data_IF_967457388760
#
_entry.id   IF_967457388760
#
_cell.length_a   1.000
_cell.length_b   1.000
_cell.length_c   1.000
_cell.angle_alpha   90.00
_cell.angle_beta   90.00
_cell.angle_gamma   90.00
#
_symmetry.space_group_name_H-M   'P 1'
#
loop_
_entity.id
_entity.type
_entity.pdbx_description
1 polymer ?
#
# COMPACT_ATOMS: atom_id res chain seq x y z
N UNK A 1 -7.53 26.59 -43.12
CA UNK A 1 -7.24 24.91 -42.17
C UNK A 1 -6.03 24.99 -41.03
N UNK A 2 -5.89 25.32 -40.57
CA UNK A 2 -4.98 25.65 -39.28
C UNK A 2 -5.75 25.72 -37.97
N UNK A 3 -5.71 24.64 -37.03
CA UNK A 3 -6.39 24.27 -35.71
C UNK A 3 -6.50 23.12 -35.46
N UNK A 4 -5.06 22.57 -35.67
CA UNK A 4 -4.53 21.15 -35.14
C UNK A 4 -4.00 21.03 -33.98
N UNK A 5 -3.39 22.61 -33.58
CA UNK A 5 -2.29 21.94 -31.94
C UNK A 5 -3.59 22.60 -30.98
N UNK A 6 -4.35 22.09 -30.52
CA UNK A 6 -4.61 23.26 -29.12
C UNK A 6 -4.11 23.41 -28.51
N UNK A 7 -4.56 24.82 -27.50
CA UNK A 7 -3.94 25.91 -27.16
C UNK A 7 -3.14 25.55 -25.97
N UNK A 8 -1.54 26.05 -26.05
CA UNK A 8 -0.89 25.64 -24.73
C UNK A 8 -1.44 25.25 -24.01
N UNK A 9 -2.13 25.80 -22.73
CA UNK A 9 -3.00 25.39 -22.02
C UNK A 9 -3.59 23.94 -21.47
N UNK A 10 -4.24 23.68 -23.05
CA UNK A 10 -4.78 22.66 -23.09
C UNK A 10 -3.88 21.39 -23.22
N UNK A 11 -2.72 21.84 -23.83
CA UNK A 11 -1.52 21.10 -24.06
C UNK A 11 -1.07 20.52 -23.02
N UNK A 12 -0.66 21.62 -22.30
CA UNK A 12 0.69 21.43 -20.84
C UNK A 12 -0.63 20.27 -19.81
N UNK A 13 -2.27 20.66 -19.80
CA UNK A 13 -2.75 20.14 -18.71
C UNK A 13 -3.04 18.50 -19.57
N UNK A 14 -3.09 17.87 -21.17
CA UNK A 14 -3.43 16.71 -21.64
C UNK A 14 -2.05 16.33 -21.24
N UNK A 15 -1.11 16.70 -21.56
CA UNK A 15 0.38 16.14 -20.54
C UNK A 15 0.31 15.94 -19.32
N UNK A 16 -0.11 16.59 -18.45
CA UNK A 16 0.24 16.37 -16.95
C UNK A 16 -1.21 15.03 -16.66
N UNK A 17 -2.16 15.73 -17.07
CA UNK A 17 -3.42 13.75 -17.06
C UNK A 17 -3.02 12.69 -17.53
N UNK A 18 -1.78 12.95 -18.71
CA UNK A 18 -1.50 11.72 -18.99
C UNK A 18 -0.47 11.29 -18.26
N UNK A 19 0.43 12.14 -17.57
CA UNK A 19 1.27 11.59 -16.55
C UNK A 19 0.88 10.89 -15.06
N UNK A 20 -0.08 11.32 -14.99
CA UNK A 20 -0.92 11.61 -14.12
C UNK A 20 -2.08 10.04 -13.92
N UNK A 21 -2.16 9.85 -15.01
CA UNK A 21 -3.12 8.91 -15.20
C UNK A 21 -2.21 7.47 -15.73
N UNK A 22 -0.93 7.79 -16.34
CA UNK A 22 0.04 6.66 -15.78
C UNK A 22 0.74 5.79 -15.18
N UNK A 23 0.89 7.15 -14.01
CA UNK A 23 1.36 6.82 -12.39
C UNK A 23 0.11 6.32 -11.89
N UNK A 24 -1.20 5.79 -12.11
CA UNK A 24 -2.38 5.21 -11.27
C UNK A 24 -1.94 3.35 -11.39
N UNK A 25 -2.53 3.00 -10.12
CA UNK A 25 -2.28 1.51 -9.59
C UNK A 25 -2.93 0.73 -11.14
N UNK A 26 -3.96 1.38 -11.74
CA UNK A 26 -4.69 0.00 -13.16
C UNK A 26 -3.71 0.21 -13.79
N UNK A 27 -2.91 1.01 -13.95
CA UNK A 27 -1.65 1.37 -15.79
C UNK A 27 -0.72 0.40 -14.96
N UNK A 28 -0.11 -0.04 -14.26
CA UNK A 28 1.35 -0.57 -13.97
C UNK A 28 1.07 -1.59 -13.04
N UNK A 29 0.27 -2.17 -12.21
CA UNK A 29 -0.06 -2.95 -11.41
C UNK A 29 0.15 -4.28 -11.59
N UNK A 30 -0.82 -4.22 -12.67
CA UNK A 30 -1.45 -5.77 -13.55
C UNK A 30 -0.39 -6.42 -13.87
N UNK A 31 0.49 -5.98 -14.58
CA UNK A 31 1.72 -6.62 -15.39
C UNK A 31 2.90 -6.69 -14.66
N UNK A 32 2.64 -6.56 -13.38
CA UNK A 32 3.64 -6.80 -11.70
C UNK A 32 3.10 -7.73 -11.11
N UNK A 33 1.52 -8.52 -11.15
CA UNK A 33 0.96 -8.97 -10.09
C UNK A 33 1.29 -10.74 -10.91
N UNK A 34 1.08 -11.75 -9.58
CA UNK A 34 1.42 -12.72 -10.31
C UNK A 34 0.16 -13.53 -10.56
N UNK A 35 0.50 -14.30 -11.77
CA UNK A 35 -0.80 -15.20 -11.96
C UNK A 35 -0.90 -16.26 -10.69
N UNK A 36 -2.50 -16.32 -10.36
CA UNK A 36 -2.93 -17.37 -9.07
C UNK A 36 -2.54 -18.52 -9.74
N UNK A 37 -2.23 -18.72 -11.07
CA UNK A 37 -2.19 -20.13 -11.43
C UNK A 37 -0.50 -20.62 -11.03
N UNK A 38 0.15 -19.97 -11.22
CA UNK A 38 1.64 -20.02 -10.85
C UNK A 38 2.03 -20.34 -9.65
N UNK A 39 1.22 -20.05 -8.13
CA UNK A 39 1.14 -20.16 -7.00
C UNK A 39 1.47 -22.00 -6.41
N UNK A 40 1.58 -22.38 -5.71
CA UNK A 40 1.47 -23.54 -5.25
C UNK A 40 0.28 -24.29 -5.48
N UNK A 41 -0.45 -25.30 -5.76
CA UNK A 41 -2.10 -25.70 -5.92
C UNK A 41 -2.58 -25.17 -3.97
N UNK A 42 -1.76 -25.66 -3.26
CA UNK A 42 -2.28 -25.39 -1.43
C UNK A 42 -2.34 -24.66 -1.28
N UNK A 43 -1.34 -23.54 -1.85
CA UNK A 43 -0.91 -22.44 -1.19
C UNK A 43 -2.25 -20.92 -1.71
N UNK A 44 -1.79 -19.91 -0.23
CA UNK A 44 -2.70 -18.74 -0.49
C UNK A 44 -1.42 -17.74 -1.18
N UNK A 45 -2.40 -16.50 -1.16
CA UNK A 45 -1.75 -15.48 -1.68
C UNK A 45 -1.74 -14.72 -0.52
N UNK A 46 -1.14 -14.10 0.19
CA UNK A 46 -1.42 -13.48 1.60
C UNK A 46 -0.73 -12.23 1.16
N UNK A 47 -1.20 -10.90 0.74
CA UNK A 47 -1.64 -9.59 0.42
C UNK A 47 -1.52 -8.60 1.72
N UNK A 48 -0.26 -8.14 1.72
CA UNK A 48 -0.01 -6.87 2.46
C UNK A 48 0.11 -5.62 2.17
N UNK A 49 -0.08 -4.69 2.93
CA UNK A 49 0.99 -3.65 2.40
C UNK A 49 0.52 -2.40 3.33
N UNK A 50 1.19 -1.22 2.61
CA UNK A 50 0.76 -0.03 3.71
C UNK A 50 1.15 1.17 2.49
N UNK A 51 0.29 1.94 2.87
CA UNK A 51 0.87 3.67 1.77
C UNK A 51 -0.60 4.40 1.43
N UNK A 52 0.00 5.48 0.84
CA UNK A 52 -1.45 6.26 0.38
C UNK A 52 -2.12 5.84 -0.61
N UNK A 53 -1.72 5.24 -1.49
CA UNK A 53 -2.09 4.09 -2.73
C UNK A 53 -2.73 2.80 -2.16
N UNK A 54 -2.20 2.33 -0.92
CA UNK A 54 -2.35 0.76 -1.19
C UNK A 54 -3.95 0.37 -0.85
N UNK A 55 -4.80 1.28 -0.47
CA UNK A 55 -6.34 0.85 -0.94
C UNK A 55 -6.56 0.30 -2.44
N UNK A 56 -6.05 1.49 -2.96
CA UNK A 56 -6.32 1.43 -4.43
C UNK A 56 -5.93 0.56 -5.28
N UNK A 57 -4.21 0.15 -4.95
CA UNK A 57 -3.57 -0.55 -5.32
C UNK A 57 -4.21 -2.66 -4.50
N UNK A 58 -5.07 -2.40 -3.44
CA UNK A 58 -5.57 -3.88 -3.79
C UNK A 58 -6.48 -4.04 -4.09
N UNK A 59 -7.44 -2.53 -4.26
CA UNK A 59 -8.69 -2.86 -5.22
C UNK A 59 -8.11 -3.25 -6.83
N UNK A 60 -7.29 -2.63 -6.99
CA UNK A 60 -6.83 -2.44 -8.56
C UNK A 60 -6.97 -4.11 -8.51
N UNK A 61 -5.61 -5.04 -7.68
CA UNK A 61 -5.15 -6.38 -7.43
C UNK A 61 -6.33 -7.18 -7.21
N UNK A 62 -7.13 -6.80 -6.37
CA UNK A 62 -8.57 -7.91 -6.97
C UNK A 62 -9.59 -7.63 -8.01
N UNK A 63 -9.59 -6.86 -8.96
CA UNK A 63 -10.03 -6.85 -9.90
C UNK A 63 -9.61 -7.24 -11.02
N UNK A 64 -7.83 -7.52 -10.77
CA UNK A 64 -7.17 -8.55 -11.50
C UNK A 64 -7.20 -9.89 -11.63
N UNK A 65 -7.64 -10.44 -10.73
CA UNK A 65 -8.03 -11.58 -10.53
C UNK A 65 -9.28 -12.27 -10.07
N UNK A 66 -10.56 -11.27 -10.39
CA UNK A 66 -11.64 -11.34 -10.10
C UNK A 66 -12.54 -12.79 -10.92
N UNK A 67 -11.98 -13.02 -11.69
CA UNK A 67 -12.66 -13.88 -12.81
C UNK A 67 -11.64 -15.57 -12.46
N UNK A 68 -10.64 -14.93 -11.53
CA UNK A 68 -9.40 -16.05 -11.72
C UNK A 68 -10.36 -17.46 -10.72
N UNK A 69 -10.51 -18.67 -10.93
CA UNK A 69 -10.96 -19.89 -9.93
C UNK A 69 -9.93 -19.64 -9.01
N UNK A 70 -9.08 -19.17 -8.41
CA UNK A 70 -7.98 -19.33 -7.33
C UNK A 70 -8.62 -18.30 -6.67
N UNK A 71 -8.89 -16.98 -6.80
CA UNK A 71 -9.20 -15.79 -5.86
C UNK A 71 -9.63 -16.01 -4.64
N UNK A 72 -10.51 -17.14 -4.74
CA UNK A 72 -10.97 -17.30 -3.46
C UNK A 72 -9.82 -17.56 -2.44
N UNK A 73 -8.22 -17.71 -2.95
CA UNK A 73 -7.21 -18.13 -2.07
C UNK A 73 -6.06 -17.07 -1.56
N UNK A 74 -7.00 -15.83 -2.06
CA UNK A 74 -6.31 -14.40 -1.73
C UNK A 74 -6.99 -14.40 -0.49
N UNK A 75 -5.96 -13.75 0.43
CA UNK A 75 -6.22 -13.60 1.74
C UNK A 75 -5.18 -11.82 2.11
N UNK A 76 -5.64 -10.77 3.13
CA UNK A 76 -4.74 -10.24 3.45
C UNK A 76 -5.39 -9.22 4.27
N UNK A 77 -4.69 -8.35 4.50
CA UNK A 77 -4.73 -6.73 4.91
C UNK A 77 -3.98 -5.73 4.50
N UNK A 78 -4.38 -4.36 4.02
CA UNK A 78 -3.56 -3.50 3.97
C UNK A 78 -3.60 -2.21 4.53
N UNK A 79 -3.35 -1.14 4.58
CA UNK A 79 -2.99 -0.02 5.99
C UNK A 79 -2.73 1.29 5.15
N UNK A 80 -4.22 1.98 4.89
CA UNK A 80 -4.35 2.84 4.42
C UNK A 80 -4.45 4.15 4.96
N UNK A 81 -4.56 5.45 4.64
CA UNK A 81 -4.70 6.83 5.45
C UNK A 81 -6.46 6.79 6.01
N UNK A 82 -6.83 7.17 6.86
CA UNK A 82 -7.99 8.05 7.12
C UNK A 82 -9.38 8.17 5.92
N UNK A 83 -10.23 7.74 5.08
CA UNK A 83 -10.78 8.37 4.62
C UNK A 83 -10.49 7.57 3.29
N UNK A 84 -9.67 6.98 2.36
CA UNK A 84 -9.10 6.35 1.61
C UNK A 84 -9.76 4.96 1.11
N UNK A 85 -10.95 4.41 2.13
CA UNK A 85 -10.75 3.35 2.26
C UNK A 85 -11.49 3.33 0.27
N UNK A 86 -11.42 1.92 0.32
CA UNK A 86 -11.37 0.99 -1.10
C UNK A 86 -12.62 -0.39 -0.61
N UNK A 87 -13.74 -0.28 -1.69
CA UNK A 87 -14.35 -1.70 -1.74
C UNK A 87 -13.39 -2.88 -2.27
N UNK A 88 -13.11 -4.01 -1.40
CA UNK A 88 -12.69 -5.18 -1.53
C UNK A 88 -13.27 -6.28 -1.35
N UNK A 89 -12.83 -7.53 -1.61
CA UNK A 89 -13.95 -8.31 -0.83
C UNK A 89 -12.92 -9.55 -0.08
N UNK A 90 -11.59 -9.67 -0.21
CA UNK A 90 -10.66 -10.58 0.16
C UNK A 90 -9.67 -10.22 1.38
N UNK A 91 -9.23 -8.91 0.45
CA UNK A 91 -8.33 -7.88 1.53
C UNK A 91 -9.09 -6.79 2.19
N UNK A 92 -8.69 -6.97 3.21
CA UNK A 92 -9.02 -5.77 4.61
C UNK A 92 -8.42 -4.69 3.98
N UNK A 93 -9.16 -3.64 3.82
CA UNK A 93 -8.62 -2.17 4.40
C UNK A 93 -8.87 -1.75 5.84
N UNK A 94 -7.41 -1.63 6.47
CA UNK A 94 -7.54 -1.31 7.96
C UNK A 94 -6.86 0.33 7.56
N UNK A 95 -7.59 1.65 8.08
CA UNK A 95 -7.44 3.27 8.03
C UNK A 95 -6.90 3.46 9.17
N UNK A 96 -5.21 4.22 9.16
CA UNK A 96 -4.82 4.93 10.21
C UNK A 96 -3.95 6.11 9.67
N UNK A 97 -3.41 7.02 10.49
CA UNK A 97 -3.10 8.02 10.88
C UNK A 97 -1.59 8.44 10.10
N UNK A 98 -1.75 9.30 9.02
CA UNK A 98 -0.62 9.96 8.20
C UNK A 98 -0.40 11.32 8.22
N UNK A 99 0.69 12.25 9.02
CA UNK A 99 2.22 11.34 8.68
C UNK A 99 2.49 10.85 9.99
N UNK A 100 1.90 11.02 10.93
CA UNK A 100 1.81 10.80 12.32
C UNK A 100 1.81 9.53 12.46
N UNK A 101 2.46 8.07 13.42
CA UNK A 101 1.52 6.61 13.30
C UNK A 101 0.36 6.65 14.70
N UNK A 102 -0.57 6.68 14.43
CA UNK A 102 -2.00 6.38 15.81
C UNK A 102 -1.50 4.65 16.04
N UNK A 103 -2.72 4.58 17.26
CA UNK A 103 -2.92 3.23 17.86
C UNK A 103 -3.67 2.55 16.63
N UNK A 104 -4.28 2.84 15.84
CA UNK A 104 -4.52 1.91 14.46
C UNK A 104 -3.92 1.47 13.75
N UNK A 105 -2.83 2.25 13.33
CA UNK A 105 -1.40 1.79 12.90
C UNK A 105 -1.12 0.83 13.25
N UNK A 106 -0.67 0.82 14.87
CA UNK A 106 -0.01 -0.18 15.38
C UNK A 106 -0.67 -2.13 15.41
N UNK A 107 -2.19 -1.21 15.80
CA UNK A 107 -2.67 -2.51 15.89
C UNK A 107 -2.59 -3.28 14.28
N UNK A 108 -3.04 -2.58 13.48
CA UNK A 108 -2.83 -2.49 12.43
C UNK A 108 -1.99 -3.70 11.65
N UNK A 109 -0.73 -3.11 11.94
CA UNK A 109 0.88 -3.77 11.82
C UNK A 109 1.22 -5.15 12.61
N UNK A 110 0.47 -5.13 13.50
CA UNK A 110 0.74 -5.90 14.66
C UNK A 110 -0.24 -7.29 13.88
N UNK A 111 -1.58 -6.69 13.25
CA UNK A 111 -2.28 -8.21 12.43
C UNK A 111 -1.82 -8.34 11.41
N UNK A 112 -1.04 -7.77 10.60
CA UNK A 112 -0.01 -7.60 9.86
C UNK A 112 1.46 -9.17 9.87
N UNK A 113 1.39 -8.88 11.28
CA UNK A 113 2.60 -9.16 11.32
C UNK A 113 2.44 -10.90 11.78
N UNK A 114 0.97 -10.64 12.78
CA UNK A 114 0.69 -12.27 12.86
C UNK A 114 0.32 -13.22 12.01
N UNK A 115 -0.31 -12.50 11.03
CA UNK A 115 -0.56 -12.91 9.63
C UNK A 115 0.60 -13.73 9.00
N UNK A 116 1.78 -12.91 8.86
CA UNK A 116 2.54 -13.00 8.29
C UNK A 116 3.47 -14.97 8.75
N UNK A 117 3.16 -14.39 10.33
CA UNK A 117 4.01 -15.61 11.32
C UNK A 117 3.17 -16.91 11.16
N UNK A 118 2.17 -16.46 10.43
CA UNK A 118 1.04 -17.85 10.16
C UNK A 118 1.09 -18.61 8.86
N UNK A 119 2.07 -18.13 7.55
CA UNK A 119 2.15 -18.19 6.51
C UNK A 119 3.22 -19.35 6.66
N UNK A 120 2.96 -20.59 5.09
CA UNK A 120 3.00 -21.72 5.59
C UNK A 120 4.13 -22.01 3.96
N UNK A 121 4.90 -22.93 3.87
CA UNK A 121 6.37 -22.70 2.71
C UNK A 121 5.61 -22.41 1.56
N UNK A 122 4.49 -23.11 1.12
CA UNK A 122 3.55 -22.85 -0.14
C UNK A 122 2.79 -21.83 -0.34
N UNK A 123 2.61 -21.15 0.81
CA UNK A 123 2.25 -19.37 0.74
C UNK A 123 2.98 -18.93 0.05
N UNK A 124 2.38 -17.58 -0.80
CA UNK A 124 3.16 -16.20 -1.02
C UNK A 124 2.50 -14.82 -0.59
N UNK A 125 3.73 -13.87 -0.28
CA UNK A 125 3.36 -12.95 0.26
C UNK A 125 3.61 -11.81 -1.08
N UNK A 126 2.45 -11.16 -1.09
CA UNK A 126 2.38 -9.98 -2.06
C UNK A 126 2.86 -9.24 -0.99
N UNK A 127 3.34 -7.83 -0.80
CA UNK A 127 3.79 -6.36 -0.31
C UNK A 127 3.35 -5.24 -1.42
N UNK A 128 1.88 -4.22 -1.14
CA UNK A 128 1.66 -3.55 -1.89
C UNK A 128 2.24 -2.14 -0.84
N UNK A 129 3.28 -1.55 -1.17
CA UNK A 129 3.70 -0.36 -0.62
C UNK A 129 4.04 0.99 -1.52
N UNK A 130 3.72 2.08 -0.70
CA UNK A 130 3.39 3.21 -1.78
C UNK A 130 3.84 4.44 -0.49
N UNK A 131 4.15 5.47 -1.02
CA UNK A 131 4.68 6.81 0.20
C UNK A 131 3.96 6.56 1.54
N UNK A 132 4.26 7.13 2.85
CA UNK A 132 2.96 7.01 3.71
C UNK A 132 3.16 5.97 4.70
N UNK A 133 4.15 5.04 3.97
CA UNK A 133 4.35 3.51 4.69
C UNK A 133 4.50 3.70 5.86
N UNK A 134 5.85 4.38 6.21
CA UNK A 134 6.86 4.84 7.55
C UNK A 134 5.58 4.93 8.96
N UNK A 135 4.26 5.62 8.60
CA UNK A 135 3.49 6.12 9.55
C UNK A 135 2.71 5.12 9.67
N UNK A 136 2.03 4.59 8.65
CA UNK A 136 1.08 3.54 8.25
C UNK A 136 1.25 2.27 8.89
N UNK A 137 2.51 1.84 8.46
CA UNK A 137 3.38 0.22 9.13
C UNK A 137 4.42 0.37 10.30
N UNK A 138 3.40 0.56 11.49
CA UNK A 138 4.69 1.04 12.40
C UNK A 138 3.81 0.21 13.34
N UNK A 139 5.38 -0.42 14.07
CA UNK A 139 5.31 -1.11 14.88
C UNK A 139 6.44 -0.93 15.80
N UNK A 140 5.80 0.13 17.30
CA UNK A 140 7.42 0.16 18.25
C UNK A 140 8.07 -0.83 18.80
N UNK A 141 9.12 -1.23 19.27
CA UNK A 141 10.33 -1.89 19.88
C UNK A 141 9.51 -2.57 21.03
N UNK A 142 9.66 -3.85 21.61
CA UNK A 142 9.59 -3.85 22.74
C UNK A 142 9.52 -3.11 23.89
N UNK A 143 9.04 -2.35 24.97
CA UNK A 143 9.05 -1.35 25.89
C UNK A 143 9.34 -0.30 25.42
N UNK A 144 9.33 0.21 23.84
CA UNK A 144 8.96 1.25 23.39
C UNK A 144 7.58 1.75 23.40
N UNK A 145 6.87 3.03 23.85
CA UNK A 145 5.78 3.82 23.69
C UNK A 145 5.38 3.95 22.18
N UNK A 146 4.54 4.14 21.58
CA UNK A 146 4.27 4.79 20.77
C UNK A 146 4.42 6.47 20.91
N UNK A 147 4.16 6.90 21.86
CA UNK A 147 3.87 8.48 22.02
C UNK A 147 5.57 8.58 21.88
N UNK A 148 6.68 8.11 22.75
CA UNK A 148 7.97 7.48 23.01
C UNK A 148 8.58 7.94 21.50
N UNK A 149 8.47 6.98 20.71
CA UNK A 149 8.75 6.97 18.88
C UNK A 149 8.56 7.95 18.55
N UNK A 150 7.23 8.52 18.91
CA UNK A 150 6.67 9.81 17.62
C UNK A 150 7.60 11.27 18.38
N UNK A 151 8.13 10.80 19.96
CA UNK A 151 8.64 12.05 20.15
C UNK A 151 10.22 12.30 19.75
N UNK A 152 10.39 10.98 19.78
CA UNK A 152 12.12 11.04 19.00
C UNK A 152 12.54 10.92 17.62
N UNK A 153 11.07 10.89 16.95
CA UNK A 153 11.42 10.98 15.27
C UNK A 153 10.73 12.63 15.42
N UNK A 154 10.24 13.14 16.05
CA UNK A 154 10.00 14.71 16.25
C UNK A 154 11.22 15.24 16.38
N UNK A 155 11.90 14.87 17.35
CA UNK A 155 13.27 15.54 17.78
C UNK A 155 14.66 15.30 16.71
N UNK A 156 14.68 14.00 16.35
CA UNK A 156 15.66 13.87 15.23
C UNK A 156 15.18 14.54 13.98
N UNK A 157 13.69 14.80 13.56
CA UNK A 157 13.58 15.70 12.26
C UNK A 157 13.80 17.33 12.89
N UNK A 158 13.78 17.33 13.74
CA UNK A 158 13.65 19.12 14.23
C UNK A 158 15.38 19.71 14.76
N UNK A 159 16.27 18.48 14.99
CA UNK A 159 17.80 18.10 14.65
C UNK A 159 18.55 18.75 13.25
N UNK A 160 18.12 18.40 12.42
CA UNK A 160 18.37 18.82 10.88
C UNK A 160 19.67 17.60 10.42
N UNK A 161 19.01 16.64 11.43
CA UNK A 161 19.48 14.94 10.97
C UNK A 161 19.15 15.07 9.29
N UNK A 162 20.59 14.22 8.98
CA UNK A 162 20.18 13.56 7.43
C UNK A 162 19.65 12.79 7.34
N UNK A 163 18.39 12.30 6.11
CA UNK A 163 17.31 11.04 6.40
C UNK A 163 18.13 10.27 7.03
N UNK A 164 18.95 9.55 5.90
CA UNK A 164 19.44 8.62 5.92
C UNK A 164 20.18 7.94 8.04
N UNK A 165 20.64 9.19 8.70
CA UNK A 165 20.76 8.99 10.02
C UNK A 165 19.59 8.85 10.67
N UNK A 166 18.35 9.26 10.12
CA UNK A 166 17.17 8.89 11.20
C UNK A 166 16.70 7.44 10.47
N UNK A 167 16.91 6.89 9.29
CA UNK A 167 16.69 5.29 9.22
C UNK A 167 16.67 4.44 9.66
#
# INVERSE_FOLDING_TARGET
MADTVGSPDRLLRRLYQTAVAAAQPEHYLPPALPRLSDLPHTGRLIVVGAGKAAAAMAQCAEQHWRDDPRFSQVTGLVIARHGEARPTRHIEIVEAAHPVPDKHAVAATERIVSLLHGAGPEDRVLCLLSGGGSALLCLPATGIGLAEKQNVTRALLASGAPIDAIN
#
